data_IF_140328746393
#
_entry.id   IF_140328746393
#
_cell.length_a   1.000
_cell.length_b   1.000
_cell.length_c   1.000
_cell.angle_alpha   90.00
_cell.angle_beta   90.00
_cell.angle_gamma   90.00
#
_symmetry.space_group_name_H-M   'P 1'
#
loop_
_entity.id
_entity.type
_entity.pdbx_description
1 polymer ?
#
# COMPACT_ATOMS: atom_id res chain seq x y z
N UNK A 1 -11.70 -4.06 12.12
CA UNK A 1 -11.54 -3.38 13.44
C UNK A 1 -12.62 -2.12 13.69
N UNK A 2 -13.78 -2.75 14.24
CA UNK A 2 -15.02 -1.93 14.52
C UNK A 2 -15.43 -1.47 15.35
N UNK A 3 -15.63 0.35 15.46
CA UNK A 3 -16.19 0.86 16.71
C UNK A 3 -14.86 1.17 17.41
N UNK A 4 -14.57 0.97 18.90
CA UNK A 4 -13.84 1.15 19.50
C UNK A 4 -12.34 0.39 19.17
N UNK A 5 -12.26 -0.38 18.32
CA UNK A 5 -11.24 -1.13 17.36
C UNK A 5 -10.95 -0.41 16.23
N UNK A 6 -11.71 0.87 16.07
CA UNK A 6 -10.54 2.03 14.92
C UNK A 6 -9.75 2.57 15.69
N UNK A 7 -8.27 2.27 15.23
CA UNK A 7 -6.90 3.25 15.03
C UNK A 7 -6.41 2.86 16.65
N UNK A 8 -6.67 0.94 16.29
CA UNK A 8 -5.80 0.21 17.26
C UNK A 8 -5.17 -0.97 16.90
N UNK A 9 -4.24 -1.98 17.25
CA UNK A 9 -3.62 -3.03 16.97
C UNK A 9 -5.08 -3.96 16.65
N UNK A 10 -4.59 -4.85 15.59
CA UNK A 10 -5.76 -5.74 15.23
C UNK A 10 -5.78 -7.33 16.33
N UNK A 11 -7.00 -7.84 16.45
CA UNK A 11 -6.79 -8.67 17.39
C UNK A 11 -7.49 -9.78 16.73
N UNK A 12 -6.65 -11.14 16.90
CA UNK A 12 -7.35 -12.59 16.93
C UNK A 12 -8.28 -12.56 16.73
N UNK A 13 -9.37 -13.43 15.85
CA UNK A 13 -10.65 -13.97 15.97
C UNK A 13 -10.31 -15.15 16.03
N UNK A 14 -11.01 -15.80 17.18
CA UNK A 14 -11.15 -17.28 16.96
C UNK A 14 -12.68 -17.73 17.00
N UNK A 15 -12.69 -17.97 15.72
CA UNK A 15 -13.89 -18.72 15.01
C UNK A 15 -14.20 -19.96 15.94
N UNK A 16 -15.41 -20.26 16.66
CA UNK A 16 -15.62 -21.38 17.49
C UNK A 16 -16.25 -22.17 16.10
N UNK A 17 -16.81 -22.01 15.03
CA UNK A 17 -17.65 -22.40 13.84
C UNK A 17 -16.73 -21.90 12.69
N UNK A 18 -15.98 -23.05 11.75
CA UNK A 18 -15.17 -22.20 10.40
C UNK A 18 -16.16 -22.32 8.99
N UNK A 19 -17.61 -21.03 9.79
CA UNK A 19 -17.70 -20.65 8.05
C UNK A 19 -17.19 -20.00 7.49
N UNK A 20 -16.86 -20.97 6.57
CA UNK A 20 -16.06 -19.99 5.01
C UNK A 20 -17.43 -19.43 4.16
N UNK A 21 -17.77 -18.31 4.61
CA UNK A 21 -18.64 -17.35 3.42
C UNK A 21 -18.02 -16.55 3.04
N UNK A 22 -17.66 -16.91 1.71
CA UNK A 22 -17.14 -16.14 1.00
C UNK A 22 -18.01 -14.76 1.15
N UNK A 23 -17.84 -13.79 1.71
CA UNK A 23 -18.39 -12.61 1.97
C UNK A 23 -17.86 -11.63 0.48
N UNK A 24 -18.29 -12.03 -0.78
CA UNK A 24 -18.20 -11.13 -1.78
C UNK A 24 -17.87 -9.59 -1.57
N UNK A 25 -16.56 -9.38 -1.76
CA UNK A 25 -16.26 -7.75 -1.87
C UNK A 25 -16.48 -7.27 -0.11
N UNK A 26 -15.37 -7.68 0.28
CA UNK A 26 -15.34 -6.96 1.81
C UNK A 26 -13.88 -6.58 1.87
N UNK A 27 -13.93 -5.43 1.18
CA UNK A 27 -12.43 -4.78 0.79
C UNK A 27 -12.69 -3.76 1.84
N UNK A 28 -11.37 -2.45 2.65
CA UNK A 28 -11.81 -1.49 3.28
C UNK A 28 -11.81 -0.52 2.92
N UNK A 29 -11.94 0.91 3.34
CA UNK A 29 -12.86 1.55 2.94
C UNK A 29 -11.45 2.79 2.24
N UNK A 30 -11.71 2.87 1.27
CA UNK A 30 -10.95 3.39 -0.01
C UNK A 30 -12.05 4.75 -0.67
N UNK A 31 -11.15 5.42 -1.27
CA UNK A 31 -11.71 6.47 -2.17
C UNK A 31 -12.31 5.84 -3.84
N UNK A 32 -13.52 6.49 -3.82
CA UNK A 32 -14.13 5.80 -5.29
C UNK A 32 -13.44 7.20 -6.05
N UNK A 33 -12.64 6.44 -7.34
CA UNK A 33 -12.52 7.17 -8.13
C UNK A 33 -11.01 6.61 -8.89
N UNK A 34 -10.28 5.72 -8.21
CA UNK A 34 -8.88 4.80 -8.55
C UNK A 34 -9.84 3.91 -9.05
N UNK A 35 -8.60 2.85 -9.13
CA UNK A 35 -8.71 1.79 -9.64
C UNK A 35 -10.30 0.58 -9.49
N UNK A 36 -11.15 1.22 -8.48
CA UNK A 36 -12.64 0.70 -8.23
C UNK A 36 -13.65 1.00 -8.99
N UNK A 37 -13.87 2.03 -9.54
CA UNK A 37 -14.66 2.61 -10.24
C UNK A 37 -15.46 1.75 -10.93
N UNK A 38 -14.87 0.46 -11.19
CA UNK A 38 -16.15 -0.41 -12.06
C UNK A 38 -16.77 -1.46 -10.61
N UNK A 39 -16.75 -1.07 -9.64
CA UNK A 39 -17.16 -1.80 -8.59
C UNK A 39 -18.60 -1.04 -7.48
N UNK A 40 -18.43 0.12 -7.84
CA UNK A 40 -19.70 0.69 -7.61
C UNK A 40 -20.35 0.71 -6.34
N UNK A 41 -19.01 0.22 -4.70
CA UNK A 41 -19.34 -0.04 -3.58
C UNK A 41 -18.02 1.19 -2.63
N UNK A 42 -18.81 1.22 -1.71
CA UNK A 42 -17.84 1.96 -0.40
C UNK A 42 -17.12 0.75 0.18
N UNK A 43 -16.19 0.84 0.53
CA UNK A 43 -15.56 -0.36 1.25
C UNK A 43 -15.94 -0.59 2.81
N UNK A 44 -15.60 -1.34 3.84
CA UNK A 44 -15.70 -1.48 4.92
C UNK A 44 -15.06 -1.10 6.06
N UNK A 45 -15.16 -0.98 7.37
CA UNK A 45 -14.22 -1.74 8.81
C UNK A 45 -14.25 -3.07 8.84
N UNK A 46 -15.40 -3.69 8.34
CA UNK A 46 -15.41 -5.03 8.79
C UNK A 46 -14.47 -5.29 7.31
N UNK A 47 -12.88 -5.26 7.32
CA UNK A 47 -12.21 -5.45 5.98
C UNK A 47 -11.10 -6.25 5.76
N UNK A 48 -11.10 -7.17 7.23
CA UNK A 48 -9.78 -7.78 7.53
C UNK A 48 -9.74 -9.02 7.19
N UNK A 49 -10.06 -9.60 5.91
CA UNK A 49 -9.72 -10.79 5.27
C UNK A 49 -9.08 -11.38 4.41
N UNK A 50 -8.39 -12.53 4.89
CA UNK A 50 -7.99 -13.23 3.55
C UNK A 50 -7.77 -13.94 2.45
N UNK A 51 -7.21 -14.40 1.37
CA UNK A 51 -7.54 -15.42 0.74
C UNK A 51 -6.36 -16.90 0.50
N UNK A 52 -6.43 -17.83 0.03
CA UNK A 52 -5.95 -18.72 0.24
C UNK A 52 -6.48 -19.62 -1.13
N UNK A 53 -4.88 -19.59 -2.01
CA UNK A 53 -5.15 -19.93 -3.25
C UNK A 53 -4.21 -21.55 -3.02
N UNK A 54 -5.10 -22.41 -3.30
CA UNK A 54 -3.71 -23.85 -2.70
C UNK A 54 -4.09 -24.61 -4.51
N UNK A 55 -3.21 -25.56 -4.73
CA UNK A 55 -3.11 -26.68 -5.97
C UNK A 55 -4.23 -27.65 -5.61
N UNK A 56 -5.12 -27.91 -6.93
CA UNK A 56 -6.17 -29.28 -6.52
C UNK A 56 -5.05 -30.57 -5.93
N UNK A 57 -5.97 -31.36 -5.19
CA UNK A 57 -5.14 -32.36 -4.45
C UNK A 57 -4.60 -32.14 -3.11
N UNK A 58 -4.72 -33.23 -2.17
CA UNK A 58 -3.67 -33.52 -0.92
C UNK A 58 -2.11 -33.22 -1.56
N UNK A 59 -1.46 -32.51 -1.26
CA UNK A 59 -0.19 -31.89 -1.37
C UNK A 59 0.24 -31.08 -0.02
N UNK A 60 1.17 -31.43 0.30
CA UNK A 60 1.69 -30.87 1.61
C UNK A 60 3.27 -30.12 1.80
N UNK A 61 3.65 -29.60 2.61
CA UNK A 61 5.09 -28.88 2.49
C UNK A 61 4.84 -28.04 1.63
N UNK A 62 3.99 -27.42 0.96
CA UNK A 62 4.19 -26.38 0.07
C UNK A 62 4.74 -25.30 0.14
N UNK A 63 5.69 -24.42 -0.84
CA UNK A 63 6.02 -23.13 -0.66
C UNK A 63 5.10 -22.09 -0.89
N UNK A 64 4.90 -20.86 0.24
CA UNK A 64 3.79 -20.31 0.57
C UNK A 64 4.22 -18.67 0.40
N UNK A 65 3.44 -18.19 -0.42
CA UNK A 65 3.88 -17.07 -1.17
C UNK A 65 2.58 -15.89 -0.37
N UNK A 66 3.26 -14.73 0.15
CA UNK A 66 2.01 -14.05 0.78
C UNK A 66 2.28 -12.76 0.28
N UNK A 67 1.10 -12.48 -0.51
CA UNK A 67 0.73 -11.73 -1.73
C UNK A 67 0.61 -9.93 -0.62
N UNK A 68 1.63 -9.03 -0.45
CA UNK A 68 0.73 -7.92 -0.14
C UNK A 68 0.82 -6.83 -1.28
N UNK A 69 -1.27 -6.34 -1.53
CA UNK A 69 -1.38 -5.53 -2.71
C UNK A 69 -1.10 -3.88 -2.38
N UNK A 70 -0.69 -3.52 -3.59
CA UNK A 70 -0.74 -1.89 -3.83
C UNK A 70 -1.53 -0.98 -3.55
N UNK A 71 -1.34 -0.01 -4.25
CA UNK A 71 -2.36 0.61 -4.40
C UNK A 71 -2.03 1.83 -3.64
N UNK A 72 -1.10 2.63 -2.88
CA UNK A 72 -0.17 3.65 -2.09
C UNK A 72 -0.51 3.37 -0.84
N UNK A 73 -0.98 2.40 -0.20
CA UNK A 73 -1.67 2.12 1.58
C UNK A 73 -3.02 2.81 1.06
N UNK A 74 -3.70 3.49 0.41
CA UNK A 74 -4.76 4.31 0.25
C UNK A 74 -6.06 3.37 -0.56
N UNK A 75 -5.80 2.71 -1.40
CA UNK A 75 -6.61 1.84 -2.16
C UNK A 75 -6.06 0.24 -2.56
N UNK A 76 -6.69 -0.74 -2.93
CA UNK A 76 -6.80 -1.90 -3.27
C UNK A 76 -7.24 -3.04 -2.29
N UNK A 77 -6.74 -4.34 -2.55
CA UNK A 77 -7.66 -5.02 -2.15
C UNK A 77 -7.19 -6.81 -2.23
N UNK A 78 -7.36 -7.89 -1.34
CA UNK A 78 -6.81 -9.06 -1.58
C UNK A 78 -7.21 -10.05 -3.35
N UNK A 79 -8.24 -9.16 -4.16
CA UNK A 79 -9.41 -9.75 -4.71
C UNK A 79 -8.23 -9.72 -6.14
N UNK A 80 -7.80 -8.45 -5.85
CA UNK A 80 -7.28 -7.52 -7.46
C UNK A 80 -6.10 -8.16 -8.18
N UNK A 81 -5.68 -9.15 -7.99
CA UNK A 81 -4.89 -10.32 -8.83
C UNK A 81 -5.43 -11.63 -8.56
N UNK A 82 -5.43 -12.28 -9.54
CA UNK A 82 -5.63 -13.65 -9.92
C UNK A 82 -4.38 -14.44 -9.61
N UNK A 83 -4.10 -15.28 -9.01
CA UNK A 83 -2.51 -16.04 -8.62
C UNK A 83 -2.71 -17.43 -8.86
N UNK A 84 -4.16 -17.89 -9.30
CA UNK A 84 -4.46 -19.30 -10.01
C UNK A 84 -3.51 -19.99 -10.76
N UNK A 85 -3.15 -19.26 -11.91
CA UNK A 85 -2.19 -19.71 -13.01
C UNK A 85 -0.54 -20.26 -12.44
N UNK A 86 -0.48 -19.25 -11.14
CA UNK A 86 0.86 -19.13 -10.49
C UNK A 86 0.80 -20.58 -9.56
N UNK A 87 -0.09 -20.10 -8.73
CA UNK A 87 -0.46 -21.45 -8.32
C UNK A 87 -0.34 -23.12 -8.97
N UNK A 88 -1.38 -23.39 -10.08
CA UNK A 88 -1.47 -24.32 -10.79
C UNK A 88 0.28 -24.87 -11.62
N UNK A 89 0.98 -23.78 -11.97
CA UNK A 89 2.00 -24.20 -12.77
C UNK A 89 3.21 -24.04 -11.46
N UNK A 90 3.17 -23.95 -10.43
CA UNK A 90 4.16 -23.79 -9.58
C UNK A 90 4.36 -24.74 -8.46
N UNK A 91 2.93 -25.08 -7.93
CA UNK A 91 3.17 -25.99 -6.49
C UNK A 91 3.31 -25.45 -5.36
N UNK A 92 2.79 -23.85 -5.52
CA UNK A 92 2.74 -22.72 -4.59
C UNK A 92 1.44 -22.56 -3.89
N UNK A 93 1.17 -22.25 -2.24
CA UNK A 93 0.05 -21.44 -2.19
C UNK A 93 0.29 -20.41 -2.05
N UNK A 94 -0.97 -19.26 -2.41
CA UNK A 94 -0.92 -18.48 -2.42
C UNK A 94 -1.83 -17.74 -1.32
N UNK A 95 -1.59 -16.71 -0.48
CA UNK A 95 -2.17 -15.90 0.25
C UNK A 95 -2.62 -14.61 -0.21
N UNK A 96 -3.46 -14.45 0.36
CA UNK A 96 -3.79 -12.67 -0.07
C UNK A 96 -4.30 -11.78 0.94
N UNK A 97 -4.29 -10.86 1.85
CA UNK A 97 -4.91 -10.50 2.81
C UNK A 97 -4.88 -9.33 2.67
N UNK A 98 -6.22 -8.54 3.09
CA UNK A 98 -6.40 -7.04 3.32
C UNK A 98 -5.98 -6.37 4.57
N UNK A 99 -5.80 -5.23 4.23
CA UNK A 99 -5.48 -4.53 5.18
C UNK A 99 -5.78 -2.95 5.56
N UNK A 100 -5.91 -2.36 6.70
CA UNK A 100 -6.47 -1.02 6.61
C UNK A 100 -5.68 0.18 5.63
N UNK A 101 -6.65 0.78 5.10
CA UNK A 101 -5.42 1.76 4.03
C UNK A 101 -6.07 3.17 5.11
N UNK A 102 -5.49 4.11 4.33
CA UNK A 102 -5.52 5.89 4.00
C UNK A 102 -5.83 5.62 6.02
N UNK A 103 -6.50 6.86 6.36
CA UNK A 103 -6.51 7.13 7.60
C UNK A 103 -6.89 6.37 8.67
N UNK A 104 -7.51 5.33 7.95
CA UNK A 104 -8.13 4.25 9.17
C UNK A 104 -6.80 3.22 9.68
N UNK A 105 -5.82 3.21 8.48
CA UNK A 105 -4.46 2.08 8.68
C UNK A 105 -3.41 3.25 9.50
N UNK A 106 -3.39 4.19 8.98
CA UNK A 106 -1.95 5.21 9.39
C UNK A 106 -2.61 6.21 9.60
N UNK A 107 -2.71 6.83 10.96
CA UNK A 107 -3.34 7.76 11.32
C UNK A 107 -2.47 8.34 12.71
N UNK A 108 -1.75 9.64 13.14
CA UNK A 108 -0.84 10.24 13.92
C UNK A 108 -1.55 11.29 14.34
N UNK A 109 -2.49 11.25 15.35
CA UNK A 109 -2.80 12.61 16.64
C UNK A 109 -2.59 11.98 17.76
N UNK A 110 -2.13 12.87 18.59
CA UNK A 110 -2.52 13.29 20.25
C UNK A 110 -3.50 12.25 20.63
N UNK A 111 -4.93 13.16 20.09
CA UNK A 111 -6.14 13.05 20.56
C UNK A 111 -6.49 10.90 20.38
N UNK A 112 -5.68 10.44 19.84
CA UNK A 112 -6.15 8.80 19.80
C UNK A 112 -5.24 8.77 20.13
N UNK A 113 -3.48 8.54 19.81
CA UNK A 113 -2.13 7.63 20.55
C UNK A 113 -2.12 8.25 22.05
N UNK A 114 -2.60 9.45 22.73
CA UNK A 114 -2.46 9.37 24.02
C UNK A 114 -3.49 9.20 25.17
N UNK A 115 -4.44 8.22 24.29
CA UNK A 115 -5.21 7.57 24.80
C UNK A 115 -5.12 6.23 25.03
N UNK A 116 -4.54 5.06 24.58
CA UNK A 116 -3.80 4.11 24.07
C UNK A 116 -2.68 3.87 25.01
N UNK A 117 -2.21 2.86 24.92
CA UNK A 117 -1.01 2.00 25.47
C UNK A 117 -0.78 0.67 24.67
N UNK A 118 1.04 0.48 25.31
CA UNK A 118 1.17 -0.56 23.97
C UNK A 118 1.49 -0.23 22.81
N UNK A 119 1.38 -1.11 22.26
CA UNK A 119 1.21 -1.33 20.89
C UNK A 119 -0.02 -0.48 19.77
N UNK A 120 -1.26 -0.29 20.63
CA UNK A 120 -2.65 0.96 20.68
C UNK A 120 -1.62 2.16 20.14
N UNK A 121 -0.37 2.26 20.93
CA UNK A 121 0.04 3.77 20.58
C UNK A 121 0.47 4.01 18.96
N UNK A 122 0.74 3.01 18.51
CA UNK A 122 1.22 3.19 17.02
C UNK A 122 0.14 4.04 15.82
N UNK A 123 1.09 4.84 14.75
CA UNK A 123 -0.07 4.84 14.01
C UNK A 123 0.17 3.85 12.58
N UNK A 124 0.93 2.90 12.74
CA UNK A 124 0.93 2.05 11.52
C UNK A 124 -0.16 1.13 11.76
N UNK A 125 -1.07 0.95 11.59
CA UNK A 125 -1.90 0.12 12.09
C UNK A 125 -2.00 -0.98 10.54
N UNK A 126 -2.29 -0.22 9.87
CA UNK A 126 -2.13 -1.04 8.84
C UNK A 126 -0.66 -2.24 8.02
N UNK A 127 0.42 -1.74 8.70
CA UNK A 127 1.36 -2.75 9.18
C UNK A 127 1.23 -3.80 9.93
N UNK A 128 0.66 -3.37 11.04
CA UNK A 128 -0.02 -4.58 12.24
C UNK A 128 -1.34 -5.58 11.36
N UNK A 129 -1.92 -5.11 10.70
CA UNK A 129 -3.10 -5.65 10.02
C UNK A 129 -2.39 -7.39 9.16
N UNK A 130 -1.01 -6.49 8.67
CA UNK A 130 -0.33 -7.61 7.57
C UNK A 130 0.26 -8.34 8.54
N UNK A 131 0.75 -8.23 9.89
CA UNK A 131 1.16 -9.10 10.32
C UNK A 131 0.82 -9.68 11.27
N UNK A 132 -0.71 -9.49 11.43
CA UNK A 132 -1.68 -10.39 12.45
C UNK A 132 -2.14 -11.04 11.02
N UNK A 133 -2.40 -11.22 9.79
CA UNK A 133 -2.55 -12.33 8.62
C UNK A 133 -1.10 -12.93 8.82
N UNK A 134 0.16 -12.43 8.99
CA UNK A 134 1.37 -13.67 8.94
C UNK A 134 0.92 -14.48 9.81
N UNK A 135 1.02 -13.87 11.51
CA UNK A 135 0.99 -14.99 12.52
C UNK A 135 -0.36 -16.33 11.99
N UNK A 136 -1.71 -15.62 11.64
CA UNK A 136 -2.38 -16.55 11.61
C UNK A 136 -1.93 -17.44 10.25
N UNK A 137 -1.45 -17.22 8.94
CA UNK A 137 -0.68 -18.04 8.23
C UNK A 137 0.56 -18.88 8.55
N UNK A 138 1.51 -18.59 9.59
CA UNK A 138 2.00 -19.51 10.77
C UNK A 138 1.55 -20.19 11.30
N UNK A 139 0.32 -19.84 12.20
CA UNK A 139 -0.64 -21.19 12.76
C UNK A 139 -1.19 -22.13 12.23
N UNK A 140 -1.75 -21.79 10.61
CA UNK A 140 -2.44 -22.53 10.49
C UNK A 140 -2.51 -23.17 8.60
N UNK A 141 -1.39 -22.76 8.08
CA UNK A 141 -1.40 -22.65 6.75
C UNK A 141 -1.05 -24.43 6.33
N UNK A 142 -0.75 -25.01 7.69
CA UNK A 142 -0.31 -26.99 7.71
C UNK A 142 -1.42 -27.20 7.04
N UNK A 143 -2.92 -26.49 7.70
CA UNK A 143 -4.08 -27.49 7.13
C UNK A 143 -4.45 -27.43 5.80
N UNK A 144 -3.94 -26.19 5.24
CA UNK A 144 -4.30 -26.05 3.62
C UNK A 144 -2.70 -26.37 2.89
N UNK A 145 -1.89 -27.18 3.88
CA UNK A 145 -0.52 -27.75 2.85
C UNK A 145 -0.09 -27.20 2.69
N UNK A 146 0.38 -26.09 3.09
CA UNK A 146 1.43 -25.47 2.98
C UNK A 146 2.90 -25.33 4.21
N UNK A 147 3.99 -25.17 4.28
CA UNK A 147 4.65 -25.31 4.81
C UNK A 147 5.39 -23.44 5.54
N UNK A 148 4.48 -23.87 7.16
CA UNK A 148 4.83 -22.57 7.48
C UNK A 148 6.14 -22.30 7.52
N UNK A 149 7.20 -22.71 7.93
CA UNK A 149 8.54 -22.60 7.75
C UNK A 149 9.49 -21.91 6.01
N UNK A 150 8.72 -21.86 5.33
CA UNK A 150 8.59 -21.75 4.13
C UNK A 150 7.87 -20.82 3.14
N UNK A 151 7.35 -19.57 4.20
CA UNK A 151 7.04 -18.10 3.91
C UNK A 151 7.54 -17.38 3.38
N UNK A 152 7.33 -16.73 1.64
CA UNK A 152 8.12 -15.80 1.08
C UNK A 152 6.74 -14.54 0.96
N UNK A 153 7.30 -13.21 1.98
CA UNK A 153 6.39 -12.51 1.75
C UNK A 153 6.66 -11.58 0.04
N UNK A 154 5.60 -11.18 -0.48
CA UNK A 154 6.26 -10.46 -1.76
C UNK A 154 5.15 -9.87 -2.15
N UNK A 155 5.38 -8.72 -2.47
CA UNK A 155 4.01 -6.78 -2.90
C UNK A 155 4.80 -6.30 -4.07
N UNK A 156 3.88 -5.37 -4.49
CA UNK A 156 4.27 -4.13 -5.64
C UNK A 156 3.64 -3.01 -5.01
N UNK A 157 4.93 -1.79 -5.37
CA UNK A 157 4.36 -0.41 -5.24
C UNK A 157 4.18 -0.39 -3.34
N UNK A 158 3.56 0.40 -2.99
CA UNK A 158 2.96 0.16 -1.51
C UNK A 158 3.18 -1.09 -0.74
N UNK A 159 2.87 -2.02 -1.70
CA UNK A 159 3.14 -4.24 -1.07
C UNK A 159 4.47 -4.07 -1.34
N UNK A 160 5.32 -3.55 -1.94
CA UNK A 160 6.82 -3.65 -1.93
C UNK A 160 7.68 -2.78 -0.25
N UNK A 161 6.65 -1.21 -0.57
CA UNK A 161 7.23 -0.80 0.68
C UNK A 161 7.03 -1.53 2.08
N UNK A 162 5.03 -2.09 2.10
CA UNK A 162 4.96 -2.78 3.55
C UNK A 162 6.06 -3.97 3.39
N UNK A 163 6.59 -4.83 2.57
CA UNK A 163 7.71 -5.98 2.16
C UNK A 163 8.68 -5.29 3.05
N UNK A 164 9.30 -4.29 2.81
CA UNK A 164 10.38 -3.47 2.94
C UNK A 164 10.11 -3.08 4.62
N UNK A 165 9.08 -2.85 5.15
CA UNK A 165 8.52 -1.94 6.77
C UNK A 165 8.83 -3.42 7.72
N UNK A 166 8.05 -4.79 6.98
CA UNK A 166 8.17 -5.89 7.77
C UNK A 166 9.75 -6.25 7.58
N UNK A 167 10.63 -5.99 6.93
CA UNK A 167 11.99 -6.45 7.38
C UNK A 167 12.48 -5.68 8.15
N UNK A 168 11.91 -4.50 8.82
CA UNK A 168 12.61 -3.84 10.34
C UNK A 168 11.42 -3.85 11.62
N UNK A 169 10.08 -4.41 11.15
CA UNK A 169 9.01 -4.16 12.22
C UNK A 169 9.31 -5.55 12.88
N UNK A 170 9.60 -5.16 14.21
CA UNK A 170 10.18 -6.61 15.31
C UNK A 170 8.76 -7.33 15.34
N UNK A 171 7.18 -6.92 15.12
CA UNK A 171 6.19 -7.87 15.06
C UNK A 171 6.11 -8.55 14.12
N UNK A 172 7.09 -8.93 13.36
CA UNK A 172 6.94 -9.75 11.88
C UNK A 172 8.59 -10.55 11.82
N UNK A 173 9.36 -10.26 13.27
CA UNK A 173 10.36 -11.28 12.82
C UNK A 173 9.94 -12.85 13.58
N UNK A 174 10.62 -13.81 12.42
CA UNK A 174 10.42 -15.24 12.47
C UNK A 174 9.43 -15.73 11.73
N UNK A 175 8.01 -14.65 11.40
CA UNK A 175 7.02 -15.07 10.93
C UNK A 175 6.74 -15.10 8.76
N UNK A 176 8.18 -15.11 8.49
CA UNK A 176 8.44 -15.48 6.96
C UNK A 176 10.29 -15.54 7.04
N UNK A 177 10.48 -16.24 6.00
CA UNK A 177 11.94 -16.45 5.59
C UNK A 177 12.01 -16.16 4.00
N UNK A 178 11.45 -15.16 3.51
CA UNK A 178 11.95 -14.37 2.21
C UNK A 178 10.85 -13.36 1.52
N UNK A 179 11.97 -12.54 1.22
CA UNK A 179 10.98 -10.97 0.83
C UNK A 179 11.67 -10.88 -0.59
N UNK A 180 9.94 -10.37 -1.09
CA UNK A 180 10.30 -9.42 -2.37
C UNK A 180 9.91 -8.23 -2.72
N UNK A 181 10.64 -7.02 -2.84
CA UNK A 181 9.91 -5.86 -2.76
C UNK A 181 9.67 -5.36 -4.40
N UNK A 182 8.55 -5.45 -5.39
CA UNK A 182 8.51 -5.08 -6.38
C UNK A 182 8.12 -3.76 -6.54
N UNK A 183 8.74 -2.95 -7.02
CA UNK A 183 8.88 -1.74 -7.27
C UNK A 183 8.53 -0.48 -5.81
N UNK A 184 8.98 -1.16 -4.91
CA UNK A 184 8.80 -0.40 -3.45
C UNK A 184 9.68 0.95 -3.34
N UNK A 185 9.42 1.38 -2.54
CA UNK A 185 10.28 2.23 -1.74
C UNK A 185 10.33 2.43 -0.10
N UNK A 186 11.41 3.56 0.52
CA UNK A 186 11.45 3.96 1.76
C UNK A 186 11.05 4.79 2.39
N UNK A 187 9.99 5.28 1.98
CA UNK A 187 9.52 6.84 2.01
C UNK A 187 8.79 6.18 3.47
N UNK A 188 9.42 7.22 4.65
CA UNK A 188 8.76 7.15 5.98
C UNK A 188 8.34 8.43 6.44
N UNK A 189 7.94 9.25 7.64
CA UNK A 189 7.46 10.33 7.57
C UNK A 189 7.63 10.47 9.32
N UNK A 190 8.18 11.55 10.31
CA UNK A 190 8.33 11.39 11.72
C UNK A 190 6.64 11.74 12.21
N UNK A 191 6.80 11.28 13.59
CA UNK A 191 5.54 11.44 14.10
C UNK A 191 4.81 12.82 13.75
N UNK A 192 5.67 13.93 13.98
CA UNK A 192 5.71 15.67 13.94
C UNK A 192 4.73 15.65 12.48
N UNK A 193 5.46 15.11 11.68
CA UNK A 193 5.09 15.52 10.38
C UNK A 193 3.73 15.12 10.23
N UNK A 194 3.87 13.84 10.43
CA UNK A 194 2.80 13.17 10.32
C UNK A 194 1.45 13.73 11.34
N UNK A 195 1.38 14.44 12.33
CA UNK A 195 0.61 14.82 12.80
C UNK A 195 0.19 16.41 12.84
N UNK A 196 1.09 17.22 12.26
CA UNK A 196 1.11 18.59 11.92
C UNK A 196 2.24 18.81 11.32
N UNK A 197 2.42 19.12 10.01
CA UNK A 197 3.57 19.29 9.21
C UNK A 197 3.76 21.05 9.21
N UNK A 198 5.45 21.40 9.11
CA UNK A 198 6.16 22.68 9.23
C UNK A 198 4.94 23.98 8.04
N UNK A 199 4.87 23.06 6.98
CA UNK A 199 4.24 23.18 5.41
C UNK A 199 2.87 23.36 5.56
N UNK A 200 2.40 23.47 6.92
CA UNK A 200 0.33 23.71 6.81
C UNK A 200 0.24 24.49 5.93
N UNK A 201 0.60 25.44 4.88
CA UNK A 201 -0.07 26.09 3.90
C UNK A 201 0.23 25.55 2.09
N UNK A 202 0.89 24.46 2.34
CA UNK A 202 1.28 23.50 1.42
C UNK A 202 0.06 22.83 0.40
N UNK A 203 -0.63 23.32 -0.75
CA UNK A 203 -1.44 23.00 -1.19
C UNK A 203 -0.99 21.25 -1.49
N UNK A 204 -1.89 20.29 -1.09
CA UNK A 204 -1.46 18.55 -1.07
C UNK A 204 -0.93 17.95 -0.11
N UNK A 205 -0.69 18.70 1.36
CA UNK A 205 0.12 18.21 2.42
C UNK A 205 -1.41 17.59 3.26
N UNK A 206 -1.67 16.69 3.61
CA UNK A 206 -2.62 16.36 4.32
C UNK A 206 -2.39 15.57 5.78
N UNK A 207 -1.75 16.54 6.90
CA UNK A 207 -1.24 15.70 8.11
C UNK A 207 -2.61 16.16 8.48
N UNK A 208 -2.21 15.22 10.10
CA UNK A 208 -4.05 14.44 10.75
C UNK A 208 -4.28 15.45 11.44
N UNK A 209 -3.58 17.30 11.61
CA UNK A 209 -3.68 18.23 12.28
C UNK A 209 -5.06 18.93 11.23
N UNK A 210 -4.50 19.60 9.59
CA UNK A 210 -5.19 19.72 8.71
C UNK A 210 -6.20 19.03 8.54
N UNK A 211 -6.46 17.63 8.42
CA UNK A 211 -8.18 16.73 8.19
C UNK A 211 -8.47 16.88 9.21
N UNK A 212 -8.17 17.13 10.78
CA UNK A 212 -9.22 17.36 11.78
C UNK A 212 -9.92 18.33 11.42
N UNK A 213 -8.98 19.82 10.98
CA UNK A 213 -9.76 21.03 10.58
C UNK A 213 -10.76 21.26 9.68
N UNK A 214 -10.79 20.58 8.66
CA UNK A 214 -11.83 19.78 7.81
C UNK A 214 -12.82 19.19 8.29
N UNK A 215 -12.77 17.95 8.92
CA UNK A 215 -13.88 17.81 10.06
C UNK A 215 -14.33 18.32 10.23
N UNK A 216 -14.07 19.79 11.69
CA UNK A 216 -14.53 20.64 12.27
C UNK A 216 -15.24 21.54 11.33
N UNK A 217 -14.64 22.04 10.38
CA UNK A 217 -15.44 22.81 8.91
C UNK A 217 -17.15 22.18 8.66
N UNK A 218 -16.61 20.86 7.71
CA UNK A 218 -17.47 19.80 7.93
C UNK A 218 -19.21 19.71 8.74
N UNK A 219 -18.67 19.59 9.76
CA UNK A 219 -19.44 19.63 11.26
C UNK A 219 -20.28 20.87 11.59
N UNK A 220 -19.65 21.85 10.79
CA UNK A 220 -20.41 23.07 11.23
C UNK A 220 -19.95 23.44 12.48
N UNK A 221 -18.81 23.18 13.16
CA UNK A 221 -18.57 23.54 14.06
C UNK A 221 -17.17 25.25 14.63
N UNK A 222 -17.12 25.10 13.26
CA UNK A 222 -16.07 26.26 12.70
C UNK A 222 -16.62 26.79 11.27
N UNK A 223 -16.87 28.13 11.09
CA UNK A 223 -16.84 28.73 9.74
C UNK A 223 -16.02 28.40 8.44
N UNK A 224 -14.65 28.38 8.93
CA UNK A 224 -13.17 28.20 8.00
C UNK A 224 -12.21 27.19 9.16
N UNK A 225 -11.18 27.30 8.09
CA UNK A 225 -9.80 26.70 8.20
C UNK A 225 -9.24 27.32 9.90
N UNK A 226 -9.15 28.21 9.60
CA UNK A 226 -8.43 29.47 10.52
C UNK A 226 -9.12 29.44 12.18
N UNK A 227 -10.88 29.14 11.66
CA UNK A 227 -11.71 29.25 12.73
C UNK A 227 -11.52 27.73 13.64
N UNK A 228 -11.25 26.83 12.42
CA UNK A 228 -11.12 25.42 13.01
C UNK A 228 -9.70 25.19 13.77
N UNK A 229 -8.82 26.02 13.42
CA UNK A 229 -7.52 25.30 13.90
C UNK A 229 -7.41 26.18 15.19
N UNK A 230 -8.24 27.21 15.19
CA UNK A 230 -8.30 28.40 16.76
C UNK A 230 -9.33 26.93 17.77
N UNK A 231 -10.31 26.64 17.28
CA UNK A 231 -10.90 25.91 18.27
C UNK A 231 -10.68 24.03 18.17
N UNK A 232 -9.89 23.98 17.30
CA UNK A 232 -8.96 22.38 17.64
C UNK A 232 -7.77 22.95 19.14
N UNK A 233 -7.29 24.01 18.46
CA UNK A 233 -5.77 24.44 19.29
C UNK A 233 -6.56 24.45 21.08
N UNK A 234 -7.71 24.80 21.08
CA UNK A 234 -8.28 25.50 22.18
C UNK A 234 -8.92 24.13 23.44
N UNK A 235 -9.29 23.07 22.12
CA UNK A 235 -10.08 21.63 22.71
C UNK A 235 -9.07 20.90 23.44
N UNK A 236 -9.60 20.20 24.28
CA UNK A 236 -9.53 19.09 25.08
C UNK A 236 -9.18 17.75 24.52
N UNK A 237 -8.01 17.12 24.50
CA UNK A 237 -7.98 15.93 23.54
C UNK A 237 -9.46 14.60 23.37
N UNK A 238 -10.08 15.00 25.15
CA UNK A 238 -11.31 14.25 24.82
C UNK A 238 -12.07 14.65 24.16
N UNK A 239 -12.37 16.18 23.61
CA UNK A 239 -13.29 16.02 22.47
C UNK A 239 -12.96 16.64 21.28
N UNK A 240 -12.05 16.37 21.34
CA UNK A 240 -11.19 16.50 20.07
C UNK A 240 -11.34 14.32 19.10
N UNK A 241 -10.91 13.90 19.92
CA UNK A 241 -10.82 12.08 19.90
C UNK A 241 -12.68 11.78 20.04
N UNK A 242 -13.37 12.03 20.48
CA UNK A 242 -15.22 12.00 20.26
C UNK A 242 -15.18 12.34 19.09
N UNK A 243 -14.78 13.70 18.15
CA UNK A 243 -14.92 14.34 16.82
C UNK A 243 -14.50 12.82 15.74
N UNK A 244 -13.47 12.70 15.97
CA UNK A 244 -12.60 11.63 15.26
C UNK A 244 -13.34 10.00 15.33
N UNK A 245 -13.64 9.88 16.17
CA UNK A 245 -14.65 8.49 16.41
C UNK A 245 -16.27 8.69 15.74
N UNK A 246 -16.39 9.83 15.80
CA UNK A 246 -17.78 9.82 15.30
C UNK A 246 -18.15 10.32 14.44
N UNK A 247 -16.76 11.03 13.52
CA UNK A 247 -17.05 11.13 11.67
C UNK A 247 -16.97 10.14 11.16
N UNK A 248 -17.52 9.79 9.89
CA UNK A 248 -18.14 8.26 9.39
C UNK A 248 -16.57 8.20 8.55
N UNK A 249 -16.57 6.66 8.65
CA UNK A 249 -15.44 6.33 7.91
C UNK A 249 -14.79 6.19 6.86
N UNK A 250 -16.12 6.30 5.68
CA UNK A 250 -15.82 7.31 4.25
C UNK A 250 -15.47 8.37 3.84
N UNK A 251 -16.44 9.59 4.90
CA UNK A 251 -15.89 10.82 5.01
C UNK A 251 -14.80 11.13 5.43
N UNK A 252 -13.82 10.29 6.37
CA UNK A 252 -12.66 10.69 6.91
C UNK A 252 -11.37 9.88 5.80
N UNK A 253 -12.00 9.04 4.87
CA UNK A 253 -11.08 8.69 3.75
C UNK A 253 -11.54 9.80 2.89
N UNK A 254 -12.21 10.16 2.04
CA UNK A 254 -12.45 11.32 1.28
C UNK A 254 -12.01 12.45 1.46
N UNK A 255 -11.59 13.23 3.13
CA UNK A 255 -10.77 14.19 3.28
C UNK A 255 -9.34 13.93 3.16
N UNK A 256 -9.04 13.07 3.17
CA UNK A 256 -7.65 12.70 2.64
C UNK A 256 -7.01 13.29 0.98
N UNK A 257 -8.35 13.12 -0.16
CA UNK A 257 -8.26 12.86 -1.38
C UNK A 257 -7.22 12.30 -1.92
N UNK A 258 -7.01 12.22 -3.37
CA UNK A 258 -5.80 11.34 -4.50
C UNK A 258 -4.54 11.81 -3.97
N UNK A 259 -4.00 12.34 -2.47
CA UNK A 259 -2.72 12.86 -2.38
C UNK A 259 -2.42 11.47 -2.10
N UNK A 260 -1.18 11.06 -2.74
CA UNK A 260 0.02 9.98 -2.70
C UNK A 260 1.28 10.64 -1.76
N UNK A 261 0.78 11.83 -1.52
CA UNK A 261 1.46 12.87 -0.27
C UNK A 261 1.14 12.53 0.75
N UNK A 262 0.50 12.20 1.61
CA UNK A 262 -0.56 11.66 2.83
C UNK A 262 1.07 11.18 3.69
N UNK A 263 1.51 11.40 4.97
CA UNK A 263 2.59 10.88 5.82
C UNK A 263 1.73 9.61 6.13
N UNK A 264 1.59 8.32 5.49
CA UNK A 264 0.93 6.94 5.55
C UNK A 264 1.53 6.22 6.91
N UNK A 265 3.13 5.61 6.20
CA UNK A 265 4.21 5.14 7.13
C UNK A 265 4.71 5.95 8.13
N UNK A 266 4.71 5.79 9.22
CA UNK A 266 5.18 7.03 10.60
C UNK A 266 6.23 6.02 11.72
N UNK A 267 7.50 7.08 11.56
CA UNK A 267 8.37 6.90 12.40
C UNK A 267 8.00 6.56 14.04
N UNK A 268 7.05 5.76 14.57
CA UNK A 268 6.66 5.57 15.58
C UNK A 268 7.25 4.93 16.79
N UNK A 269 8.43 4.59 16.30
CA UNK A 269 9.45 3.54 17.51
C UNK A 269 8.69 2.43 18.14
N UNK A 270 7.71 2.09 17.52
CA UNK A 270 7.01 0.55 17.88
C UNK A 270 6.52 -0.09 16.49
N UNK A 271 6.58 0.03 15.77
CA UNK A 271 6.27 -0.61 14.58
C UNK A 271 7.17 -0.09 13.59
N UNK A 272 7.68 0.90 13.35
CA UNK A 272 8.81 1.58 12.30
C UNK A 272 9.63 2.24 12.95
N UNK A 273 10.90 1.89 13.51
CA UNK A 273 12.05 2.53 14.35
C UNK A 273 12.18 4.20 14.03
N UNK A 274 12.14 4.59 15.48
CA UNK A 274 12.17 6.43 15.05
C UNK A 274 12.74 6.85 14.36
N UNK A 275 14.52 5.75 13.89
CA UNK A 275 15.44 6.59 12.88
C UNK A 275 14.60 6.19 11.59
N UNK A 276 13.69 5.93 11.17
CA UNK A 276 13.10 5.72 9.80
C UNK A 276 13.27 4.62 9.30
N UNK A 277 12.49 4.30 8.06
CA UNK A 277 12.72 3.19 7.47
C UNK A 277 13.74 2.49 6.55
N UNK A 278 14.10 3.77 6.21
CA UNK A 278 15.52 3.78 5.19
C UNK A 278 16.50 3.63 6.03
N UNK A 279 17.22 4.22 7.43
CA UNK A 279 18.06 3.91 8.39
C UNK A 279 17.88 2.66 8.97
N UNK A 280 16.92 2.02 9.07
CA UNK A 280 16.36 1.19 10.29
C UNK A 280 16.67 -0.25 9.06
N UNK A 281 16.59 0.05 8.11
CA UNK A 281 17.13 -1.31 6.96
C UNK A 281 18.71 -1.42 6.97
N UNK A 282 19.02 -0.63 7.57
CA UNK A 282 20.94 0.04 7.01
C UNK A 282 21.34 -0.78 8.91
N UNK A 283 20.52 -1.06 9.69
CA UNK A 283 20.76 -1.40 10.75
C UNK A 283 20.57 -3.02 11.28
N UNK A 284 21.35 -3.33 12.00
CA UNK A 284 22.01 -5.02 12.59
C UNK A 284 20.57 -5.39 13.51
N UNK A 285 20.12 -3.86 14.08
CA UNK A 285 19.25 -4.29 15.63
C UNK A 285 18.27 -4.44 14.93
N UNK A 286 17.76 -3.65 13.94
CA UNK A 286 16.08 -3.63 13.44
C UNK A 286 16.08 -4.56 12.42
N UNK A 287 17.10 -4.89 11.18
CA UNK A 287 16.73 -6.03 10.33
C UNK A 287 16.39 -7.37 10.46
N UNK A 288 15.46 -7.93 10.12
CA UNK A 288 14.74 -8.83 10.00
C UNK A 288 15.86 -9.61 9.09
N UNK A 289 16.89 -10.39 8.77
CA UNK A 289 18.12 -10.66 7.97
C UNK A 289 17.34 -12.30 7.24
N UNK A 290 16.69 -11.85 6.07
CA UNK A 290 16.42 -13.03 4.84
C UNK A 290 16.96 -12.82 3.44
N UNK A 291 16.82 -14.19 2.59
CA UNK A 291 17.02 -13.49 1.39
C UNK A 291 15.99 -12.64 0.55
N UNK A 292 16.47 -11.71 0.25
CA UNK A 292 15.98 -10.99 -0.20
C UNK A 292 15.93 -10.32 -1.82
N UNK A 293 14.82 -10.19 -2.53
CA UNK A 293 14.92 -9.51 -3.63
C UNK A 293 14.09 -8.11 -4.26
N UNK A 294 14.84 -7.35 -4.50
CA UNK A 294 14.26 -5.86 -4.94
C UNK A 294 14.13 -5.80 -6.57
N UNK A 295 13.30 -5.31 -6.82
CA UNK A 295 13.09 -4.47 -8.58
C UNK A 295 12.55 -3.70 -8.85
N UNK A 296 12.56 -3.10 -10.31
CA UNK A 296 11.34 -2.25 -10.15
C UNK A 296 11.54 -2.16 -11.70
N UNK A 297 10.52 -1.54 -13.08
CA UNK A 297 10.24 -1.41 -14.09
C UNK A 297 10.83 -0.61 -14.44
N UNK A 298 11.25 -0.75 -16.26
CA UNK A 298 12.37 0.13 -17.04
C UNK A 298 11.70 1.95 -16.83
N UNK A 299 10.06 1.71 -16.87
CA UNK A 299 9.62 2.40 -17.39
C UNK A 299 8.26 3.08 -16.33
N UNK A 300 8.44 2.96 -14.82
CA UNK A 300 7.54 3.31 -13.86
C UNK A 300 6.65 4.18 -13.92
N UNK A 301 7.24 5.16 -14.29
CA UNK A 301 6.71 6.49 -14.46
C UNK A 301 5.37 6.30 -15.43
N UNK A 302 5.58 5.60 -16.52
CA UNK A 302 4.59 6.06 -17.63
C UNK A 302 3.31 5.83 -17.59
N UNK A 303 2.98 4.90 -16.36
CA UNK A 303 1.71 4.70 -15.86
C UNK A 303 0.68 6.13 -15.11
N UNK A 304 1.71 7.17 -14.83
CA UNK A 304 0.90 8.37 -14.50
C UNK A 304 1.25 9.54 -15.75
N UNK A 305 2.52 9.27 -16.17
CA UNK A 305 2.51 9.99 -17.54
C UNK A 305 1.41 9.82 -18.40
N UNK A 306 0.99 8.62 -18.68
CA UNK A 306 0.11 8.06 -19.81
C UNK A 306 -1.39 8.73 -19.60
N UNK A 307 -1.64 9.20 -18.77
CA UNK A 307 -2.62 9.40 -18.02
C UNK A 307 -2.98 10.94 -18.16
N UNK A 308 -1.44 11.85 -18.29
CA UNK A 308 -1.51 12.98 -18.04
C UNK A 308 -2.23 13.81 -19.30
N UNK A 309 -2.62 14.47 -18.81
CA UNK A 309 -3.40 15.82 -20.23
C UNK A 309 -2.23 16.58 -20.67
N UNK A 310 -0.95 16.56 -19.61
CA UNK A 310 0.08 17.81 -20.27
C UNK A 310 1.29 16.87 -20.81
N UNK A 311 0.92 15.60 -20.92
CA UNK A 311 1.40 15.06 -22.10
C UNK A 311 1.07 14.03 -23.30
N UNK A 312 -0.08 13.64 -22.80
CA UNK A 312 -1.15 13.10 -23.61
C UNK A 312 -2.04 13.88 -24.00
N UNK A 313 -2.52 13.85 -25.21
CA UNK A 313 -3.78 14.28 -26.07
C UNK A 313 -4.53 13.03 -26.55
N UNK A 314 -5.94 13.44 -27.15
CA UNK A 314 -6.80 12.60 -27.39
C UNK A 314 -7.14 13.27 -29.01
N UNK A 315 -7.09 12.36 -29.96
CA UNK A 315 -7.51 12.74 -31.31
C UNK A 315 -8.54 12.35 -31.87
N UNK A 316 -9.45 12.74 -32.60
CA UNK A 316 -10.75 12.43 -33.56
C UNK A 316 -10.05 12.19 -34.77
N UNK A 317 -9.58 10.64 -35.15
CA UNK A 317 -9.67 10.43 -36.58
C UNK A 317 -11.08 9.53 -36.91
N UNK A 318 -10.90 10.10 -38.32
CA UNK A 318 -11.76 9.11 -39.13
C UNK A 318 -12.27 8.35 -38.80
N UNK A 319 -11.29 6.82 -38.62
CA UNK A 319 -11.50 5.74 -37.77
C UNK A 319 -12.33 6.07 -36.64
N UNK A 320 -11.78 6.23 -35.45
CA UNK A 320 -12.38 6.89 -34.37
C UNK A 320 -13.74 7.40 -34.67
N UNK A 321 -14.25 8.49 -35.24
CA UNK A 321 -15.18 8.52 -35.47
C UNK A 321 -16.68 7.36 -35.55
N UNK A 322 -16.08 6.48 -36.41
CA UNK A 322 -16.75 5.29 -36.61
C UNK A 322 -16.94 4.08 -35.64
N UNK A 323 -15.92 3.98 -34.74
CA UNK A 323 -15.83 3.43 -33.96
C UNK A 323 -16.29 4.05 -32.57
N UNK A 324 -16.35 5.51 -32.17
CA UNK A 324 -16.30 5.81 -31.00
C UNK A 324 -15.02 6.05 -30.13
N UNK A 325 -13.78 5.39 -30.88
CA UNK A 325 -12.83 5.38 -29.47
C UNK A 325 -12.18 6.47 -29.95
N UNK A 326 -11.63 7.56 -29.41
CA UNK A 326 -10.65 8.87 -29.88
C UNK A 326 -9.26 7.96 -30.03
N UNK A 327 -8.29 8.45 -30.74
CA UNK A 327 -6.71 8.56 -30.83
C UNK A 327 -5.84 9.02 -29.71
N UNK A 328 -5.07 8.48 -28.99
CA UNK A 328 -4.43 8.55 -28.07
C UNK A 328 -2.67 8.92 -28.54
N UNK A 329 -2.38 10.01 -28.48
CA UNK A 329 -0.91 10.40 -29.07
C UNK A 329 -0.09 11.09 -27.52
N UNK A 330 1.07 10.61 -27.88
CA UNK A 330 1.82 11.65 -26.65
C UNK A 330 1.90 13.48 -27.87
N UNK A 331 2.06 14.38 -26.92
CA UNK A 331 2.14 15.92 -27.41
C UNK A 331 3.65 15.74 -27.97
N UNK A 332 3.95 15.47 -27.23
CA UNK A 332 6.09 15.84 -26.80
C UNK A 332 7.00 14.34 -26.72
N UNK A 333 7.52 13.41 -27.49
CA UNK A 333 8.08 12.18 -27.36
C UNK A 333 9.20 12.05 -26.62
N UNK A 334 10.10 13.42 -27.08
CA UNK A 334 11.49 13.62 -26.29
C UNK A 334 11.01 14.28 -24.82
N UNK A 335 10.43 15.09 -24.36
CA UNK A 335 9.97 15.67 -23.29
C UNK A 335 9.50 14.05 -22.57
N UNK A 336 8.25 13.73 -23.13
CA UNK A 336 7.72 12.40 -22.20
C UNK A 336 8.74 11.33 -22.16
N UNK A 337 9.76 11.05 -22.74
CA UNK A 337 10.79 10.19 -22.99
C UNK A 337 12.16 10.62 -21.41
N UNK A 338 12.12 11.66 -21.77
CA UNK A 338 13.15 12.69 -20.42
C UNK A 338 12.31 12.44 -19.12
N UNK A 339 11.16 12.68 -19.01
CA UNK A 339 10.11 12.43 -17.65
C UNK A 339 10.94 10.94 -17.10
N UNK A 340 10.14 10.24 -18.12
CA UNK A 340 10.42 9.10 -18.22
C UNK A 340 11.75 8.86 -17.49
N UNK A 341 12.63 8.45 -18.15
CA UNK A 341 13.97 8.28 -18.21
C UNK A 341 14.69 8.61 -16.23
N UNK A 342 14.58 9.82 -15.93
CA UNK A 342 14.71 10.44 -15.02
C UNK A 342 14.21 9.92 -13.86
N UNK A 343 12.48 10.18 -13.34
CA UNK A 343 12.06 9.32 -12.66
C UNK A 343 11.76 7.93 -12.09
N UNK A 344 12.40 7.52 -13.37
CA UNK A 344 11.77 5.83 -13.09
C UNK A 344 13.51 5.72 -13.08
N UNK A 345 14.82 5.93 -13.32
CA UNK A 345 15.91 5.91 -12.87
C UNK A 345 16.15 6.19 -11.41
N UNK A 346 15.15 7.20 -10.83
CA UNK A 346 14.80 7.97 -9.56
C UNK A 346 14.41 6.79 -8.66
N UNK A 347 13.66 6.30 -9.05
CA UNK A 347 12.30 5.21 -8.27
C UNK A 347 13.46 3.59 -8.87
N UNK A 348 14.23 3.63 -9.18
CA UNK A 348 15.38 2.39 -8.95
C UNK A 348 16.09 2.19 -8.15
N UNK A 349 16.52 4.16 -7.98
CA UNK A 349 17.77 4.43 -6.88
C UNK A 349 17.18 3.80 -5.69
N UNK A 350 15.65 4.74 -5.36
CA UNK A 350 15.29 4.44 -4.33
C UNK A 350 14.39 3.10 -3.35
N UNK A 351 14.10 2.37 -4.73
CA UNK A 351 12.95 1.18 -4.66
C UNK A 351 13.91 0.29 -4.38
N UNK A 352 15.61 0.11 -5.29
CA UNK A 352 15.90 -1.07 -5.39
C UNK A 352 17.52 -0.64 -4.98
N UNK A 353 18.12 0.20 -5.32
CA UNK A 353 19.79 0.10 -5.35
C UNK A 353 19.70 0.56 -3.47
N UNK A 354 19.22 1.98 -3.19
CA UNK A 354 19.53 2.31 -1.64
C UNK A 354 18.76 1.12 -0.72
N UNK A 355 17.41 0.00 -0.88
CA UNK A 355 17.24 -0.43 0.00
C UNK A 355 18.14 -1.92 0.19
N UNK A 356 18.94 -2.12 -1.07
CA UNK A 356 19.21 -3.39 -0.87
C UNK A 356 20.78 -2.81 -0.63
N UNK A 357 21.85 -1.64 -0.52
CA UNK A 357 23.20 -1.48 -0.04
C UNK A 357 22.63 -1.05 1.57
N UNK A 358 21.60 -0.90 1.94
CA UNK A 358 21.37 -0.62 3.10
C UNK A 358 21.62 -1.92 4.17
N UNK A 359 20.86 -3.23 3.44
CA UNK A 359 20.42 -3.97 3.79
C UNK A 359 21.92 -4.76 3.64
N UNK A 360 22.34 -4.89 2.33
CA UNK A 360 23.89 -5.48 2.99
C UNK A 360 24.66 -4.79 3.87
N UNK A 361 24.71 -3.47 4.12
CA UNK A 361 25.66 -2.56 5.20
C UNK A 361 25.24 -3.39 6.59
N UNK A 362 23.69 -3.69 6.48
CA UNK A 362 23.35 -4.80 8.09
C UNK A 362 24.15 -6.27 8.21
N UNK A 363 24.05 -6.21 7.29
CA UNK A 363 25.00 -7.77 6.98
C UNK A 363 24.22 -8.84 6.69
N UNK A 364 23.27 -8.49 5.72
CA UNK A 364 22.82 -9.40 4.69
C UNK A 364 23.18 -9.60 3.42
N UNK A 365 24.25 -10.85 3.17
CA UNK A 365 24.41 -10.68 1.70
C UNK A 365 23.96 -11.76 0.80
N UNK A 366 22.55 -12.03 1.11
CA UNK A 366 21.60 -13.23 0.68
C UNK A 366 20.65 -11.73 -0.17
N UNK A 367 21.28 -11.29 -1.50
CA UNK A 367 20.25 -10.37 -1.96
C UNK A 367 20.39 -10.20 -3.47
N UNK A 368 19.23 -10.33 -4.38
CA UNK A 368 19.24 -10.22 -5.32
C UNK A 368 18.31 -9.27 -6.02
N UNK A 369 18.76 -8.85 -7.10
CA UNK A 369 18.09 -7.22 -7.93
C UNK A 369 17.41 -7.82 -9.18
N UNK A 370 16.47 -7.01 -9.45
CA UNK A 370 15.83 -7.55 -11.02
C UNK A 370 15.41 -5.72 -11.92
N UNK A 371 15.20 -5.87 -12.92
CA UNK A 371 14.50 -4.83 -13.81
C UNK A 371 13.64 -5.49 -14.35
N UNK A 372 12.41 -5.09 -14.43
CA UNK A 372 11.65 -5.47 -15.56
C UNK A 372 11.22 -4.63 -17.09
N UNK A 373 12.18 -5.32 -18.15
CA UNK A 373 12.04 -4.25 -19.70
C UNK A 373 10.96 -4.67 -20.27
N UNK A 374 10.07 -5.49 -20.26
CA UNK A 374 8.96 -5.72 -21.47
C UNK A 374 8.30 -4.67 -21.32
N UNK A 375 8.72 -4.38 -22.94
CA UNK A 375 7.92 -3.40 -23.29
C UNK A 375 7.11 -3.64 -24.84
N UNK A 376 7.19 -4.55 -25.24
CA UNK A 376 6.93 -5.00 -26.08
C UNK A 376 5.07 -5.11 -26.57
N UNK A 377 4.39 -4.08 -26.47
CA UNK A 377 3.00 -3.74 -26.19
C UNK A 377 2.83 -3.74 -27.55
N UNK A 378 1.40 -4.27 -28.18
CA UNK A 378 1.43 -4.29 -29.78
C UNK A 378 0.29 -2.71 -29.87
N UNK A 379 0.98 -2.08 -31.16
CA UNK A 379 0.09 -0.98 -31.74
C UNK A 379 -1.02 -1.39 -31.86
N UNK A 380 -2.05 -0.44 -30.90
CA UNK A 380 -3.56 -0.51 -32.09
C UNK A 380 -3.66 0.71 -32.31
N UNK A 381 -4.91 0.78 -33.26
CA UNK A 381 -5.28 1.56 -34.06
C UNK A 381 -5.80 2.93 -33.41
N UNK A 382 -5.73 3.11 -32.19
CA UNK A 382 -6.01 3.61 -31.06
C UNK A 382 -5.05 4.20 -30.09
N UNK A 383 -3.52 3.69 -30.36
CA UNK A 383 -2.52 4.34 -29.79
C UNK A 383 -1.07 3.54 -29.36
N UNK A 384 0.15 3.72 -29.56
CA UNK A 384 0.98 3.18 -29.74
C UNK A 384 1.28 2.99 -28.01
N UNK A 385 0.84 1.96 -27.53
CA UNK A 385 0.91 1.83 -26.06
C UNK A 385 2.51 1.33 -25.64
N UNK A 386 3.06 0.83 -26.36
CA UNK A 386 4.53 0.76 -26.08
C UNK A 386 5.26 1.56 -25.86
N UNK A 387 5.10 2.56 -26.94
CA UNK A 387 5.84 4.23 -26.23
C UNK A 387 4.85 4.80 -25.20
N UNK A 388 3.46 4.31 -25.28
CA UNK A 388 2.73 5.79 -23.90
C UNK A 388 3.08 5.12 -22.71
N UNK A 389 2.77 3.47 -22.56
CA UNK A 389 2.98 3.17 -21.42
C UNK A 389 4.08 2.11 -21.38
N UNK A 390 4.79 1.17 -22.42
CA UNK A 390 5.70 0.57 -21.96
C UNK A 390 5.98 -0.42 -20.85
N UNK A 391 6.92 -0.63 -20.13
CA UNK A 391 7.25 -1.43 -19.04
C UNK A 391 6.98 -0.35 -18.04
N UNK A 392 5.52 -0.22 -17.81
CA UNK A 392 5.10 1.32 -16.53
C UNK A 392 5.11 0.29 -15.27
N UNK A 393 4.57 0.84 -14.00
CA UNK A 393 4.58 0.24 -12.75
C UNK A 393 3.58 -0.64 -12.92
N UNK A 394 3.73 -1.94 -11.88
CA UNK A 394 2.78 -2.78 -11.79
C UNK A 394 2.40 -3.94 -13.28
N UNK A 395 3.50 -3.82 -14.28
CA UNK A 395 2.77 -4.15 -15.76
C UNK A 395 3.51 -5.52 -15.77
N UNK A 396 4.71 -5.69 -14.14
CA UNK A 396 4.89 -7.06 -14.33
C UNK A 396 4.18 -8.23 -13.63
N UNK A 397 2.98 -7.53 -12.61
CA UNK A 397 2.09 -8.17 -12.03
C UNK A 397 1.38 -9.35 -12.67
N UNK A 398 0.64 -8.93 -14.34
CA UNK A 398 0.56 -10.09 -14.50
C UNK A 398 1.30 -11.05 -15.39
N UNK A 399 2.20 -10.92 -15.19
CA UNK A 399 3.59 -12.33 -15.82
C UNK A 399 3.73 -12.75 -14.48
N UNK A 400 3.27 -12.67 -13.21
CA UNK A 400 3.98 -13.65 -12.25
C UNK A 400 2.47 -14.04 -11.81
N UNK A 401 1.31 -13.38 -11.62
CA UNK A 401 -0.11 -14.16 -11.51
C UNK A 401 -0.47 -15.15 -12.53
N UNK A 402 -0.19 -14.64 -14.01
CA UNK A 402 -0.63 -15.89 -15.09
C UNK A 402 -1.88 -15.24 -15.96
#
# INVERSE_FOLDING_TARGET
PLGNLRWKAPVSFVAEDFHINPKENNFCHQEIGGQIQAINQTGSEDCLYLDIRAPHGSRDNLPVMFWIHGGGNTSGHKDFYNFSELVKRKDVIVVSPNYRLGPLGFFTHPAIQDFHSGIDKTSNFGILDIVLALKWVNENIASFGGDPNNITIFGESAGGHNVLSLLVAQQAKGLFHKAISQSGYTKSSSLQNAYKSENFNQEGISDSWTVLNKIIVDKQLASDLSEANTFQSNSSKEALRKILYETNAQELVNLYGDTFETPLLTNDGSVIPEIGLKEALRSKEYLNKVPTIAGSNKDEIKLWLGFSEYFIETKQSFLSKGIGIPKVEIKDEEKYQFYNDIRSKGWQLRGVQEPLENIFDAGNEDLYAYRYDWDNLRDFFVGDFGKIIGSAHALEIPMISG
#
